data_IF_994710678417
#
_entry.id   IF_994710678417
#
_cell.length_a   1.000
_cell.length_b   1.000
_cell.length_c   1.000
_cell.angle_alpha   90.00
_cell.angle_beta   90.00
_cell.angle_gamma   90.00
#
_symmetry.space_group_name_H-M   'P 1'
#
loop_
_entity.id
_entity.type
_entity.pdbx_description
1 polymer ?
#
# COMPACT_ATOMS: atom_id res chain seq x y z
N UNK A 1 6.38 13.36 8.26
CA UNK A 1 5.39 12.00 8.49
C UNK A 1 4.55 11.62 7.80
N UNK A 2 4.90 11.83 6.45
CA UNK A 2 4.32 11.39 4.86
C UNK A 2 5.56 10.80 4.05
N UNK A 3 6.64 11.02 4.53
CA UNK A 3 7.74 10.88 3.87
C UNK A 3 8.16 9.44 3.80
N UNK A 4 8.20 8.58 5.28
CA UNK A 4 8.66 7.38 5.19
C UNK A 4 7.36 6.17 4.59
N UNK A 5 6.03 6.68 4.68
CA UNK A 5 5.34 5.59 3.71
C UNK A 5 5.80 5.90 2.23
N UNK A 6 5.84 7.11 1.72
CA UNK A 6 6.28 7.50 0.06
C UNK A 6 7.48 6.88 0.24
N UNK A 7 8.36 6.91 0.59
CA UNK A 7 9.35 6.34 0.70
C UNK A 7 9.79 4.48 0.71
N UNK A 8 8.95 3.99 1.28
CA UNK A 8 8.51 2.80 1.60
C UNK A 8 8.07 2.22 -0.07
N UNK A 9 7.09 2.91 -0.54
CA UNK A 9 5.97 2.86 -1.77
C UNK A 9 6.69 2.57 -3.20
N UNK A 10 7.96 3.99 -2.82
CA UNK A 10 9.50 3.50 -4.16
C UNK A 10 9.60 2.35 -3.98
N UNK A 11 10.42 1.71 -2.45
CA UNK A 11 11.05 0.94 -2.61
C UNK A 11 10.43 -0.35 -2.87
N UNK A 12 8.79 -0.83 -2.68
CA UNK A 12 7.95 -1.30 -3.39
C UNK A 12 8.39 -1.91 -4.83
N UNK A 13 7.88 -0.10 -5.38
CA UNK A 13 8.00 -0.31 -7.03
C UNK A 13 9.24 -0.46 -7.24
N UNK A 14 10.51 -0.53 -6.89
CA UNK A 14 11.39 -0.58 -6.96
C UNK A 14 11.64 -2.27 -6.85
N UNK A 15 10.94 -2.84 -6.43
CA UNK A 15 10.88 -4.48 -5.67
C UNK A 15 11.45 -4.82 -4.94
N UNK A 16 11.60 -4.02 -3.97
CA UNK A 16 12.05 -4.27 -2.79
C UNK A 16 10.80 -5.11 -1.58
N UNK A 17 10.89 -6.28 -1.60
CA UNK A 17 9.97 -7.06 -0.51
C UNK A 17 9.72 -7.09 0.88
N UNK A 18 11.24 -6.83 1.53
CA UNK A 18 10.84 -5.61 2.64
C UNK A 18 9.95 -4.87 3.14
N UNK A 19 10.36 -3.48 2.04
CA UNK A 19 9.35 -2.30 1.83
C UNK A 19 7.70 -3.06 1.86
N UNK A 20 7.54 -3.67 1.36
CA UNK A 20 6.10 -4.44 1.40
C UNK A 20 5.83 -5.25 2.45
N UNK A 21 6.47 -6.03 3.13
CA UNK A 21 6.13 -6.47 4.16
C UNK A 21 5.88 -5.16 5.00
N UNK A 22 6.83 -3.80 5.55
CA UNK A 22 6.69 -3.19 6.28
C UNK A 22 5.41 -2.83 5.89
N UNK A 23 4.94 -2.36 4.76
CA UNK A 23 3.78 -1.23 4.54
C UNK A 23 2.71 -2.68 5.26
N UNK A 24 2.71 -3.67 4.67
CA UNK A 24 1.66 -4.69 5.05
C UNK A 24 1.58 -4.85 6.54
N UNK A 25 2.40 -4.86 7.58
CA UNK A 25 2.82 -4.99 9.20
C UNK A 25 1.94 -3.53 8.87
N UNK A 26 2.47 -2.28 8.68
CA UNK A 26 1.16 -0.99 9.18
C UNK A 26 -0.25 -0.60 8.88
N UNK A 27 -0.43 -1.81 7.85
CA UNK A 27 -1.68 -1.48 7.75
C UNK A 27 -2.95 -3.50 8.40
N UNK A 28 -1.72 -4.15 8.67
CA UNK A 28 -2.58 -5.51 9.03
C UNK A 28 -3.72 -5.01 10.42
N UNK A 29 -3.68 -4.01 11.44
CA UNK A 29 -4.77 -3.56 12.18
C UNK A 29 -6.27 -3.39 11.44
N UNK A 30 -5.49 -2.59 10.22
CA UNK A 30 -6.81 -2.16 9.76
C UNK A 30 -7.45 -3.34 8.64
N UNK A 31 -6.54 -4.14 8.19
CA UNK A 31 -7.00 -5.39 7.63
C UNK A 31 -7.71 -6.40 8.41
N UNK A 32 -7.33 -6.55 9.76
CA UNK A 32 -7.76 -7.59 10.30
C UNK A 32 -9.26 -6.96 10.88
N UNK A 33 -9.13 -5.41 11.26
CA UNK A 33 -10.42 -5.31 11.75
C UNK A 33 -11.89 -5.27 10.29
N UNK A 34 -11.13 -4.66 9.58
CA UNK A 34 -12.42 -4.98 7.85
C UNK A 34 -12.35 -7.01 7.52
N UNK A 35 -11.97 -7.76 8.13
CA UNK A 35 -11.78 -8.84 8.41
C UNK A 35 -12.91 -9.86 9.56
N UNK A 36 -13.74 -9.11 10.24
CA UNK A 36 -14.64 -9.31 11.27
C UNK A 36 -15.77 -9.15 10.86
N UNK A 37 -16.34 -10.45 10.55
CA UNK A 37 -18.03 -11.04 10.10
C UNK A 37 -18.71 -10.86 11.45
N UNK A 38 -19.90 -10.50 11.77
CA UNK A 38 -20.42 -10.64 12.91
C UNK A 38 -19.23 -10.99 14.15
N UNK A 39 -18.70 -10.27 13.98
CA UNK A 39 -17.74 -9.86 15.27
C UNK A 39 -16.55 -11.36 15.66
N UNK A 40 -16.43 -12.04 14.59
CA UNK A 40 -15.65 -13.72 14.17
C UNK A 40 -14.75 -12.91 13.16
N UNK A 41 -13.64 -13.19 13.39
CA UNK A 41 -12.68 -13.18 12.16
C UNK A 41 -12.66 -14.05 11.45
N UNK A 42 -13.05 -13.63 10.14
CA UNK A 42 -12.50 -14.30 9.06
C UNK A 42 -11.53 -14.36 8.03
N UNK A 43 -10.95 -15.69 8.10
CA UNK A 43 -9.41 -16.03 7.61
C UNK A 43 -9.20 -15.76 5.95
N UNK A 44 -10.44 -16.42 5.44
CA UNK A 44 -10.70 -16.03 4.17
C UNK A 44 -11.36 -14.54 3.44
N UNK A 45 -11.67 -13.71 4.19
CA UNK A 45 -11.68 -12.31 4.07
C UNK A 45 -10.17 -11.90 4.39
N UNK A 46 -9.28 -12.04 5.48
CA UNK A 46 -8.30 -11.26 5.62
C UNK A 46 -7.45 -11.69 4.81
N UNK A 47 -7.31 -13.40 4.21
CA UNK A 47 -6.31 -13.30 3.26
C UNK A 47 -6.85 -12.37 1.33
N UNK A 48 -7.85 -12.38 1.23
CA UNK A 48 -8.69 -11.67 0.06
C UNK A 48 -8.32 -10.15 0.29
N UNK A 49 -8.50 -9.69 1.64
CA UNK A 49 -8.21 -8.09 1.72
C UNK A 49 -6.79 -7.87 1.81
N UNK A 50 -5.66 -9.00 1.86
CA UNK A 50 -4.11 -8.74 2.31
C UNK A 50 -3.64 -8.91 1.04
N UNK A 51 -4.33 -9.75 0.08
CA UNK A 51 -4.07 -10.18 -1.24
C UNK A 51 -4.37 -8.43 -2.37
N UNK A 52 -5.90 -8.14 -2.43
CA UNK A 52 -6.03 -6.86 -2.87
C UNK A 52 -5.49 -6.11 -2.48
N UNK A 53 -4.82 -5.66 -1.35
CA UNK A 53 -4.33 -4.67 -0.61
C UNK A 53 -2.59 -4.73 -1.15
N UNK A 54 -2.26 -5.55 -1.20
CA UNK A 54 -0.53 -5.97 -1.73
C UNK A 54 -0.70 -5.71 -3.16
N UNK A 55 -1.86 -5.98 -4.45
CA UNK A 55 -2.24 -5.80 -5.47
C UNK A 55 -2.33 -4.40 -6.12
N UNK A 56 -2.89 -3.51 -5.10
CA UNK A 56 -3.04 -2.31 -4.81
C UNK A 56 -1.73 -1.41 -4.94
N UNK A 57 -1.13 -2.13 -3.34
CA UNK A 57 0.63 -1.10 -3.38
C UNK A 57 1.47 -1.35 -4.87
N UNK A 58 1.41 -2.74 -5.06
CA UNK A 58 2.62 -3.05 -6.25
C UNK A 58 2.21 -2.20 -7.81
N UNK A 59 0.92 -1.92 -7.59
CA UNK A 59 0.16 -1.71 -9.22
C UNK A 59 0.17 -0.03 -8.93
N UNK A 60 0.36 0.55 -7.37
CA UNK A 60 0.01 2.32 -7.27
C UNK A 60 1.56 2.65 -7.82
N UNK A 61 1.26 3.10 -9.08
CA UNK A 61 2.09 4.22 -9.56
C UNK A 61 1.48 5.86 -9.19
N UNK A 62 2.35 6.45 -8.49
CA UNK A 62 2.34 8.08 -8.36
C UNK A 62 2.75 8.42 -9.33
N UNK A 63 1.54 8.82 -10.46
CA UNK A 63 1.62 9.72 -11.35
C UNK A 63 1.67 11.03 -10.93
N UNK A 64 2.68 11.90 -10.28
CA UNK A 64 2.86 13.33 -10.22
C UNK A 64 2.05 14.18 -11.38
N UNK A 65 1.25 15.00 -11.11
CA UNK A 65 1.01 15.56 -12.79
C UNK A 65 2.29 16.37 -12.86
N UNK A 66 2.33 16.36 -13.87
CA UNK A 66 3.46 17.10 -14.94
C UNK A 66 3.73 18.26 -14.20
N UNK A 67 4.72 19.28 -13.81
CA UNK A 67 4.82 20.36 -13.66
C UNK A 67 6.12 20.71 -14.77
N UNK A 68 5.53 20.71 -15.95
CA UNK A 68 6.73 21.33 -16.82
C UNK A 68 6.17 22.96 -17.04
N UNK A 69 6.97 23.34 -15.79
CA UNK A 69 7.23 24.81 -16.04
C UNK A 69 8.61 24.91 -16.62
N UNK A 70 9.18 24.56 -17.05
CA UNK A 70 10.09 25.11 -18.47
C UNK A 70 10.09 24.53 -19.82
N UNK A 71 8.89 25.14 -20.41
CA UNK A 71 8.82 25.16 -21.76
C UNK A 71 8.20 26.46 -22.14
N UNK A 72 8.29 27.26 -21.17
CA UNK A 72 7.61 29.05 -21.15
C UNK A 72 8.47 30.32 -20.46
N UNK A 73 9.66 29.72 -20.08
CA UNK A 73 10.74 30.98 -19.96
C UNK A 73 11.87 30.69 -21.29
#
# INVERSE_FOLDING_TARGET
MNDELYNSYNQVQNGDNYALERILEKFKPCLIKNSLIDDKFNEDCFQELSLKFIICVKKLKFTFGNMTIQKYL
#
